data_IF_825084284328
#
_entry.id   IF_825084284328
#
_cell.length_a   1.000
_cell.length_b   1.000
_cell.length_c   1.000
_cell.angle_alpha   90.00
_cell.angle_beta   90.00
_cell.angle_gamma   90.00
#
_symmetry.space_group_name_H-M   'P 1'
#
loop_
_entity.id
_entity.type
_entity.pdbx_description
1 polymer ?
#
# COMPACT_ATOMS: atom_id res chain seq x y z
N UNK A 1 9.74 -17.66 -1.44
CA UNK A 1 8.35 -18.02 -2.59
C UNK A 1 8.37 -17.03 -4.07
N UNK A 2 7.52 -17.69 -4.70
CA UNK A 2 7.42 -16.71 -6.09
C UNK A 2 6.35 -15.72 -5.77
N UNK A 3 6.01 -14.52 -6.53
CA UNK A 3 5.11 -13.27 -6.58
C UNK A 3 4.14 -14.34 -7.55
N UNK A 4 3.08 -14.56 -7.58
CA UNK A 4 1.93 -14.74 -8.52
C UNK A 4 1.25 -13.44 -9.17
N UNK A 5 1.39 -12.65 -8.33
CA UNK A 5 1.14 -11.15 -9.02
C UNK A 5 1.19 -9.58 -8.57
N UNK A 6 1.30 -8.60 -9.07
CA UNK A 6 1.27 -7.10 -8.67
C UNK A 6 -0.09 -6.66 -8.64
N UNK A 7 -0.72 -5.77 -7.90
CA UNK A 7 -1.94 -4.95 -8.03
C UNK A 7 -1.40 -3.40 -7.38
N UNK A 8 -1.99 -2.25 -7.75
CA UNK A 8 -2.34 -1.18 -6.90
C UNK A 8 -3.36 -0.45 -6.79
N UNK A 9 -3.24 -0.34 -5.54
CA UNK A 9 -4.82 0.34 -5.26
C UNK A 9 -4.46 1.42 -3.59
N UNK A 10 -5.57 1.92 -3.87
CA UNK A 10 -5.77 3.09 -3.21
C UNK A 10 -6.41 3.20 -1.69
N UNK A 11 -6.13 3.90 -0.19
CA UNK A 11 -6.66 3.81 0.90
C UNK A 11 -7.64 4.35 0.77
N UNK A 12 -8.07 5.44 0.10
CA UNK A 12 -9.08 6.48 -0.10
C UNK A 12 -8.98 7.23 -1.48
N UNK A 13 -10.59 7.52 -1.65
CA UNK A 13 -11.12 8.53 -2.92
C UNK A 13 -11.93 9.59 -2.37
N UNK A 14 -12.03 10.37 -2.86
CA UNK A 14 -12.90 12.04 -3.16
C UNK A 14 -14.00 11.95 -4.06
N UNK A 15 -15.28 11.83 -3.38
CA UNK A 15 -16.78 11.73 -4.50
C UNK A 15 -16.30 12.52 -5.71
N UNK A 16 -16.91 11.93 -6.69
CA UNK A 16 -16.54 12.72 -7.85
C UNK A 16 -16.05 11.67 -9.50
N UNK A 17 -16.51 11.86 -10.62
CA UNK A 17 -15.45 10.99 -11.50
C UNK A 17 -14.04 11.47 -11.70
N UNK A 18 -13.38 12.58 -11.58
CA UNK A 18 -12.44 13.53 -11.49
C UNK A 18 -11.33 12.69 -10.39
N UNK A 19 -12.16 11.85 -9.35
CA UNK A 19 -11.01 11.18 -8.97
C UNK A 19 -10.90 9.22 -8.81
N UNK A 20 -11.45 8.97 -9.63
CA UNK A 20 -11.29 7.88 -10.41
C UNK A 20 -10.27 7.36 -10.45
N UNK A 21 -9.18 7.90 -10.56
CA UNK A 21 -7.95 7.60 -10.63
C UNK A 21 -7.18 6.67 -9.29
N UNK A 22 -7.70 7.08 -8.38
CA UNK A 22 -7.97 6.20 -7.26
C UNK A 22 -8.24 4.76 -6.99
N UNK A 23 -9.12 4.46 -7.57
CA UNK A 23 -9.32 3.13 -7.99
C UNK A 23 -8.25 1.86 -8.31
N UNK A 24 -8.81 0.87 -7.82
CA UNK A 24 -9.05 0.24 -6.68
C UNK A 24 -9.02 0.60 -5.50
N UNK A 25 -9.71 0.84 -4.45
CA UNK A 25 -9.73 1.02 -3.22
C UNK A 25 -9.25 -0.43 -2.66
N UNK A 26 -8.05 -0.55 -1.26
CA UNK A 26 -7.69 -1.70 -0.75
C UNK A 26 -8.67 -2.43 -0.49
N UNK A 27 -10.05 -1.84 0.48
CA UNK A 27 -11.20 -2.73 0.56
C UNK A 27 -11.68 -3.64 -0.42
N UNK A 28 -11.50 -3.16 -1.37
CA UNK A 28 -12.32 -3.75 -2.71
C UNK A 28 -11.47 -4.26 -3.15
N UNK A 29 -10.30 -4.59 -3.91
CA UNK A 29 -9.41 -5.22 -3.87
C UNK A 29 -9.28 -6.71 -3.37
N UNK A 30 -9.00 -6.37 -2.15
CA UNK A 30 -8.78 -7.71 -1.36
C UNK A 30 -10.36 -8.75 -1.63
N UNK A 31 -11.65 -8.13 -1.33
CA UNK A 31 -12.67 -8.88 -1.30
C UNK A 31 -12.66 -8.98 -3.22
N UNK A 32 -12.02 -8.69 -4.03
CA UNK A 32 -12.53 -9.18 -5.09
C UNK A 32 -11.56 -11.00 -5.82
N UNK A 33 -12.14 -11.87 -5.61
CA UNK A 33 -11.35 -12.77 -6.00
C UNK A 33 -10.98 -13.03 -7.45
N UNK A 34 -11.72 -12.25 -8.16
CA UNK A 34 -11.51 -12.24 -10.05
C UNK A 34 -9.96 -11.58 -9.87
N UNK A 35 -9.72 -10.65 -9.20
CA UNK A 35 -8.79 -9.63 -9.25
C UNK A 35 -7.38 -10.15 -8.38
N UNK A 36 -7.89 -11.01 -7.71
CA UNK A 36 -6.58 -11.34 -6.38
C UNK A 36 -6.89 -12.73 -6.24
N UNK A 37 -6.68 -13.64 -6.68
CA UNK A 37 -7.20 -15.22 -6.43
C UNK A 37 -6.25 -15.32 -5.38
N UNK A 38 -5.83 -15.05 -4.99
CA UNK A 38 -4.23 -15.77 -4.18
C UNK A 38 -4.56 -15.53 -2.88
N UNK A 39 -4.29 -16.79 -1.75
CA UNK A 39 -4.93 -15.87 -0.35
C UNK A 39 -3.53 -15.54 0.47
N UNK A 40 -2.34 -15.64 0.26
CA UNK A 40 -1.72 -15.02 0.37
C UNK A 40 -1.34 -13.57 0.41
N UNK A 41 -1.39 -12.75 0.50
CA UNK A 41 -1.14 -11.16 -0.24
C UNK A 41 -0.33 -10.38 0.65
N UNK A 42 0.66 -9.59 0.41
CA UNK A 42 1.73 -8.89 1.14
C UNK A 42 1.09 -7.51 0.21
N UNK A 43 0.64 -6.78 1.21
CA UNK A 43 0.60 -5.01 1.36
C UNK A 43 1.96 -4.60 1.47
N UNK A 44 2.21 -4.02 0.56
CA UNK A 44 3.50 -3.13 0.47
C UNK A 44 3.32 -1.60 0.68
N UNK A 45 3.34 -1.18 1.76
CA UNK A 45 3.14 -0.02 2.66
C UNK A 45 3.95 1.39 1.85
N UNK A 46 3.44 1.77 0.55
CA UNK A 46 4.30 2.81 0.06
C UNK A 46 3.86 4.31 0.99
N UNK A 47 4.29 4.37 1.77
CA UNK A 47 4.02 5.52 2.73
C UNK A 47 5.44 5.98 3.25
N UNK A 48 5.85 7.33 3.54
CA UNK A 48 7.34 7.77 4.01
C UNK A 48 7.20 7.91 5.91
N UNK A 49 6.18 7.95 6.21
CA UNK A 49 5.98 7.66 7.65
C UNK A 49 4.81 7.03 8.37
N UNK A 50 5.20 6.68 9.30
CA UNK A 50 3.63 6.21 9.93
C UNK A 50 3.08 7.10 10.36
N UNK A 51 1.27 6.81 10.45
CA UNK A 51 0.36 7.89 10.87
C UNK A 51 -0.71 6.92 11.03
N UNK A 52 -2.16 7.93 10.70
CA UNK A 52 -3.30 7.09 10.56
C UNK A 52 -3.45 5.50 9.76
N UNK A 53 -2.67 5.82 8.75
CA UNK A 53 -3.00 4.58 7.23
C UNK A 53 -2.32 3.63 7.63
N UNK A 54 -0.81 4.03 7.84
CA UNK A 54 0.13 3.24 7.90
C UNK A 54 0.75 2.83 9.27
N UNK A 55 0.00 3.33 10.27
CA UNK A 55 0.75 2.65 11.72
C UNK A 55 -0.14 1.76 12.24
N UNK A 56 0.51 1.17 13.45
CA UNK A 56 -0.12 0.50 14.37
C UNK A 56 -1.51 0.38 14.85
N UNK A 57 -2.73 -0.57 14.14
CA UNK A 57 -3.63 0.04 14.25
C UNK A 57 -4.48 0.98 13.29
N UNK A 58 -3.59 1.66 12.69
CA UNK A 58 -4.23 2.10 10.87
C UNK A 58 -5.04 1.33 10.17
N UNK A 59 -5.69 2.80 9.37
CA UNK A 59 -6.40 2.13 8.83
C UNK A 59 -6.01 0.55 7.64
N UNK A 60 -4.98 0.61 7.07
CA UNK A 60 -4.79 -0.62 6.14
C UNK A 60 -4.75 -1.52 7.29
N UNK A 61 -4.36 -2.01 8.43
CA UNK A 61 -4.02 -3.41 9.29
C UNK A 61 -5.98 -3.22 9.63
N UNK A 62 -7.02 -2.26 9.63
CA UNK A 62 -8.12 -2.80 9.82
C UNK A 62 -9.06 -3.42 9.07
N UNK A 63 -8.61 -3.01 7.76
CA UNK A 63 -8.93 -3.21 5.74
C UNK A 63 -8.98 -4.72 6.12
N UNK A 64 -7.46 -4.98 6.08
CA UNK A 64 -7.19 -5.91 6.07
C UNK A 64 -7.64 -7.14 6.63
N UNK A 65 -8.23 -6.76 7.91
CA UNK A 65 -8.52 -7.95 8.88
C UNK A 65 -10.00 -7.88 8.65
N UNK A 66 -10.80 -7.12 8.08
CA UNK A 66 -11.90 -7.15 7.90
C UNK A 66 -12.44 -7.93 6.51
N UNK A 67 -11.68 -7.64 5.13
CA UNK A 67 -11.09 -8.52 4.36
C UNK A 67 -10.84 -10.21 4.57
N UNK A 68 -10.21 -10.47 5.74
CA UNK A 68 -9.76 -12.13 6.22
C UNK A 68 -10.94 -12.31 6.48
N UNK A 69 -11.58 -11.56 7.75
CA UNK A 69 -13.10 -11.88 8.16
C UNK A 69 -14.23 -12.31 6.88
N UNK A 70 -13.97 -11.76 5.76
CA UNK A 70 -14.96 -11.52 4.58
C UNK A 70 -14.90 -12.37 3.61
N UNK A 71 -13.79 -12.86 3.39
CA UNK A 71 -12.85 -14.06 2.97
C UNK A 71 -12.29 -15.08 3.45
N UNK A 72 -12.71 -16.42 3.82
CA UNK A 72 -12.29 -17.35 4.62
C UNK A 72 -10.99 -17.63 3.55
N UNK A 73 -10.00 -18.10 4.21
CA UNK A 73 -8.81 -18.53 4.27
C UNK A 73 -7.50 -17.48 3.21
N UNK A 74 -8.50 -16.16 2.96
CA UNK A 74 -7.37 -15.13 3.38
C UNK A 74 -6.49 -14.39 4.41
N UNK A 75 -5.22 -14.31 3.62
CA UNK A 75 -3.67 -14.14 5.15
C UNK A 75 -3.52 -12.70 4.30
N UNK A 76 -3.47 -11.75 4.98
CA UNK A 76 -2.18 -10.67 4.63
C UNK A 76 -1.52 -10.37 5.68
N UNK A 77 -0.14 -9.76 4.87
CA UNK A 77 1.38 -9.50 5.42
C UNK A 77 1.76 -8.13 5.04
N UNK A 78 1.54 -7.09 6.18
CA UNK A 78 1.93 -5.29 6.03
C UNK A 78 3.22 -5.41 6.22
N UNK A 79 4.29 -4.88 4.74
CA UNK A 79 5.25 -3.99 4.89
C UNK A 79 5.46 -2.93 6.09
N UNK A 80 6.64 -2.91 6.72
CA UNK A 80 6.83 -1.17 7.31
C UNK A 80 6.57 -0.66 6.27
N UNK A 81 6.57 0.82 6.55
CA UNK A 81 6.56 2.07 5.39
C UNK A 81 7.36 1.86 4.81
N UNK A 82 7.21 2.34 3.12
CA UNK A 82 8.58 2.57 2.82
C UNK A 82 9.82 3.73 3.04
N UNK A 83 8.90 4.60 4.14
CA UNK A 83 10.33 5.99 4.48
C UNK A 83 11.37 5.07 5.62
N UNK A 84 10.67 4.18 5.85
CA UNK A 84 11.82 3.36 6.72
C UNK A 84 13.14 2.36 6.21
N UNK A 85 12.59 1.94 4.97
CA UNK A 85 13.35 1.47 4.38
C UNK A 85 15.51 2.38 3.94
N UNK A 86 16.53 2.00 4.00
CA UNK A 86 17.72 2.88 3.78
C UNK A 86 17.45 2.80 2.40
N UNK A 87 17.54 2.62 1.23
CA UNK A 87 17.55 3.22 0.20
C UNK A 87 17.02 4.80 -0.15
N UNK A 88 16.12 4.55 1.10
CA UNK A 88 14.98 6.40 0.88
C UNK A 88 16.32 7.56 1.37
N UNK A 89 17.25 7.08 2.11
CA UNK A 89 18.39 8.35 2.38
C UNK A 89 19.08 8.35 1.38
N UNK A 90 19.46 7.43 0.80
CA UNK A 90 20.15 7.12 -0.04
C UNK A 90 19.89 8.11 -1.61
N UNK A 91 18.22 7.76 -1.80
CA UNK A 91 17.62 9.10 -2.90
C UNK A 91 17.25 9.99 -2.71
N UNK A 92 17.33 10.48 -1.50
CA UNK A 92 16.87 11.94 -0.63
C UNK A 92 18.58 12.53 -0.56
N UNK A 93 19.59 12.52 -0.93
CA UNK A 93 21.11 12.35 -0.81
C UNK A 93 21.34 12.88 -2.75
N UNK A 94 21.06 11.89 -3.15
CA UNK A 94 20.93 12.28 -4.41
C UNK A 94 20.38 13.53 -4.73
N UNK A 95 18.87 13.91 -4.38
CA UNK A 95 17.93 14.69 -4.97
C UNK A 95 18.65 15.72 -3.93
N UNK A 96 19.33 15.78 -2.85
CA UNK A 96 19.45 17.12 -2.40
C UNK A 96 20.90 17.51 -3.41
N UNK A 97 22.24 16.79 -4.00
CA UNK A 97 23.14 16.84 -4.62
C UNK A 97 22.66 17.43 -6.24
N UNK A 98 21.75 17.16 -6.64
CA UNK A 98 21.08 18.01 -7.62
C UNK A 98 20.52 18.98 -7.56
N UNK A 99 19.90 19.15 -6.16
CA UNK A 99 19.88 20.79 -5.88
C UNK A 99 20.88 22.02 -6.02
N UNK A 100 22.09 21.18 -5.07
CA UNK A 100 23.25 22.35 -5.12
C UNK A 100 23.91 22.15 -6.46
N UNK A 101 23.96 21.77 -7.68
CA UNK A 101 24.56 21.89 -8.46
C UNK A 101 23.60 22.13 -9.38
N UNK A 102 22.31 22.88 -8.93
CA UNK A 102 21.41 23.39 -10.11
C UNK A 102 21.16 25.10 -9.45
N UNK A 103 22.20 25.43 -8.64
CA UNK A 103 22.05 26.60 -8.13
C UNK A 103 23.84 27.40 -8.51
#
# INVERSE_FOLDING_TARGET
>A
GEVAGLRTCSMERRPGPEYAFNEPLLENLLCDEATVPERDVVAALFFLSPGKHAGAGGDVEAICREAEKARPGLRTFLTEPLGEHPLVLDLLEERWGECLDAG
#
